data_IF_640925859408
#
_entry.id   IF_640925859408
#
_cell.length_a   1.000
_cell.length_b   1.000
_cell.length_c   1.000
_cell.angle_alpha   90.00
_cell.angle_beta   90.00
_cell.angle_gamma   90.00
#
_symmetry.space_group_name_H-M   'P 1'
#
loop_
_entity.id
_entity.type
_entity.pdbx_description
1 polymer ?
#
# COMPACT_ATOMS: atom_id res chain seq x y z
N UNK A 1 -5.34 -33.61 -7.47
CA UNK A 1 -5.22 -32.21 -6.49
C UNK A 1 -3.51 -31.78 -7.01
N UNK A 2 -3.71 -30.80 -7.43
CA UNK A 2 -2.67 -30.02 -8.26
C UNK A 2 -1.65 -29.29 -7.44
N UNK A 3 -0.21 -30.11 -7.22
CA UNK A 3 0.54 -29.57 -6.21
C UNK A 3 1.37 -28.06 -6.87
N UNK A 4 0.66 -27.25 -6.76
CA UNK A 4 1.20 -25.72 -7.32
C UNK A 4 2.79 -25.64 -6.24
N UNK A 5 3.74 -25.67 -7.44
CA UNK A 5 5.30 -25.51 -6.67
C UNK A 5 5.37 -24.13 -6.69
N UNK A 6 6.01 -23.79 -5.88
CA UNK A 6 6.50 -22.10 -5.50
C UNK A 6 7.38 -21.63 -6.35
N UNK A 7 7.99 -22.46 -7.79
CA UNK A 7 8.30 -21.50 -8.84
C UNK A 7 7.14 -21.39 -9.44
N UNK A 8 6.12 -22.46 -9.52
CA UNK A 8 5.55 -21.65 -10.42
C UNK A 8 4.45 -20.75 -10.19
N UNK A 9 4.11 -20.25 -8.92
CA UNK A 9 3.49 -19.32 -8.70
C UNK A 9 4.60 -18.03 -8.70
N UNK A 10 5.85 -18.03 -8.56
CA UNK A 10 6.83 -16.84 -8.38
C UNK A 10 6.50 -16.30 -10.19
N UNK A 11 6.24 -17.53 -11.22
CA UNK A 11 6.91 -17.44 -12.82
C UNK A 11 5.27 -16.22 -13.14
N UNK A 12 3.80 -16.83 -12.37
CA UNK A 12 2.98 -16.59 -12.69
C UNK A 12 2.91 -14.70 -12.05
N UNK A 13 3.44 -14.39 -10.85
CA UNK A 13 3.46 -13.28 -10.27
C UNK A 13 4.58 -12.34 -11.38
N UNK A 14 5.88 -12.57 -11.68
CA UNK A 14 6.28 -11.80 -12.47
C UNK A 14 6.07 -12.19 -13.72
N UNK A 15 5.14 -12.78 -14.78
CA UNK A 15 4.03 -12.01 -15.24
C UNK A 15 3.00 -11.65 -15.68
N UNK A 16 2.42 -11.61 -14.38
CA UNK A 16 1.17 -10.68 -14.10
C UNK A 16 1.97 -8.43 -13.91
N UNK A 17 3.24 -8.88 -13.54
CA UNK A 17 4.08 -7.71 -13.16
C UNK A 17 4.08 -7.26 -14.60
N UNK A 18 4.91 -7.75 -15.40
CA UNK A 18 5.32 -8.10 -16.46
C UNK A 18 3.98 -7.43 -17.39
N UNK A 19 3.16 -7.68 -18.05
CA UNK A 19 1.57 -7.45 -18.23
C UNK A 19 0.93 -6.46 -17.95
N UNK A 20 1.50 -5.90 -16.78
CA UNK A 20 0.73 -5.20 -16.12
C UNK A 20 1.76 -3.61 -16.36
N UNK A 21 2.64 -3.77 -16.70
CA UNK A 21 3.91 -2.72 -16.56
C UNK A 21 4.03 -2.27 -18.60
N UNK A 22 3.54 -3.71 -19.32
CA UNK A 22 3.38 -3.75 -20.84
C UNK A 22 1.98 -2.62 -20.78
N UNK A 23 1.36 -3.02 -20.26
CA UNK A 23 -0.36 -2.00 -20.69
C UNK A 23 -0.46 -0.86 -20.02
N UNK A 24 -0.22 -0.50 -18.60
CA UNK A 24 0.33 0.65 -18.15
C UNK A 24 1.40 1.58 -18.38
N UNK A 25 2.02 1.12 -18.83
CA UNK A 25 3.74 1.97 -18.99
C UNK A 25 4.93 2.09 -18.12
N UNK A 26 5.75 2.07 -17.72
CA UNK A 26 6.92 2.48 -16.86
C UNK A 26 6.67 3.20 -16.26
N UNK A 27 5.59 4.41 -16.28
CA UNK A 27 5.44 5.61 -15.00
C UNK A 27 3.98 5.48 -14.75
N UNK A 28 2.68 4.48 -15.13
CA UNK A 28 1.44 4.61 -14.41
C UNK A 28 1.00 4.91 -13.68
N UNK A 29 2.52 5.70 -12.80
CA UNK A 29 1.95 6.26 -11.19
C UNK A 29 2.02 7.82 -11.24
N UNK A 30 2.82 8.72 -12.53
CA UNK A 30 3.00 9.57 -12.75
C UNK A 30 1.82 10.69 -12.47
N UNK A 31 2.19 11.92 -11.70
CA UNK A 31 1.04 12.32 -11.26
C UNK A 31 0.39 12.05 -9.64
N UNK A 32 0.69 11.13 -9.39
CA UNK A 32 -0.02 10.64 -8.08
C UNK A 32 1.42 10.69 -6.67
N UNK A 33 -0.04 11.59 -5.67
CA UNK A 33 0.44 12.12 -4.35
C UNK A 33 1.11 10.55 -3.53
N UNK A 34 2.02 10.52 -2.70
CA UNK A 34 2.12 9.42 -1.75
C UNK A 34 2.78 10.34 -0.96
N UNK A 35 1.86 10.06 0.86
CA UNK A 35 2.52 10.45 1.99
C UNK A 35 2.89 8.61 2.65
N UNK A 36 3.51 8.80 2.91
CA UNK A 36 4.55 7.58 3.69
C UNK A 36 4.74 8.30 4.98
N UNK A 37 4.40 7.78 5.85
CA UNK A 37 4.14 8.01 7.37
C UNK A 37 4.90 6.84 8.13
N UNK A 38 6.11 6.83 8.66
CA UNK A 38 6.78 5.87 9.62
C UNK A 38 6.67 6.24 11.05
N UNK A 39 7.01 5.18 11.69
CA UNK A 39 6.82 5.52 13.45
C UNK A 39 8.55 4.73 13.78
N UNK A 40 8.36 5.40 15.27
CA UNK A 40 9.59 4.03 16.00
C UNK A 40 9.72 3.25 16.05
N UNK A 41 8.72 2.08 16.01
CA UNK A 41 8.80 0.76 16.35
C UNK A 41 8.01 -0.16 15.29
N UNK A 42 7.68 0.52 13.74
CA UNK A 42 6.09 0.29 13.26
C UNK A 42 6.38 -0.76 12.26
N UNK A 43 5.03 -0.81 11.00
CA UNK A 43 5.16 -1.72 10.32
C UNK A 43 5.69 -1.43 8.90
N UNK A 44 6.22 -2.36 8.47
CA UNK A 44 6.97 -1.99 7.24
C UNK A 44 6.69 -1.52 5.91
N UNK A 45 6.38 -0.21 5.42
CA UNK A 45 5.92 0.39 4.35
C UNK A 45 7.23 0.85 3.64
N UNK A 46 8.21 0.60 3.82
CA UNK A 46 9.71 1.08 2.67
C UNK A 46 9.88 0.25 1.54
N UNK A 47 9.45 -0.59 1.35
CA UNK A 47 9.68 -1.44 0.13
C UNK A 47 8.00 -1.17 -0.94
N UNK A 48 7.13 -0.94 0.02
CA UNK A 48 5.76 -1.16 -1.10
C UNK A 48 5.85 0.79 -1.20
N UNK A 49 6.31 1.50 -0.54
CA UNK A 49 6.72 3.64 -0.61
C UNK A 49 8.10 3.69 -2.15
N UNK A 50 8.84 2.43 -1.89
CA UNK A 50 9.87 2.62 -2.75
C UNK A 50 9.27 1.59 -4.28
N UNK A 51 8.49 0.79 -4.03
CA UNK A 51 8.08 0.52 -5.44
C UNK A 51 6.86 1.45 -6.27
N UNK A 52 6.29 2.16 -5.10
CA UNK A 52 5.25 3.40 -5.89
C UNK A 52 6.31 4.27 -6.59
N UNK A 53 7.14 4.50 -6.05
CA UNK A 53 8.15 5.52 -6.64
C UNK A 53 8.76 5.17 -8.09
N UNK A 54 9.37 3.76 -7.77
CA UNK A 54 9.92 3.79 -8.99
C UNK A 54 8.80 3.45 -10.30
N UNK A 55 7.26 3.60 -9.85
CA UNK A 55 6.82 3.46 -11.13
C UNK A 55 5.82 4.93 -11.26
N UNK A 56 6.87 5.82 -10.66
CA UNK A 56 6.45 7.27 -11.25
C UNK A 56 5.86 8.48 -9.73
N UNK A 57 5.23 7.34 -8.32
CA UNK A 57 4.82 8.76 -7.80
C UNK A 57 5.41 9.39 -7.02
N UNK A 58 4.88 10.37 -7.10
CA UNK A 58 5.63 11.65 -6.10
C UNK A 58 5.67 11.10 -4.73
N UNK A 59 6.65 11.06 -3.81
CA UNK A 59 6.69 10.21 -2.50
C UNK A 59 7.43 11.47 -1.48
N UNK A 60 6.29 11.82 -0.47
CA UNK A 60 6.80 12.64 0.65
C UNK A 60 6.44 11.57 1.48
N UNK A 61 8.12 11.53 2.44
CA UNK A 61 8.14 10.92 3.58
C UNK A 61 7.90 11.61 5.10
N UNK A 62 7.19 10.95 5.97
CA UNK A 62 7.50 11.03 7.36
C UNK A 62 8.08 10.33 8.34
N UNK A 63 8.58 11.09 9.43
CA UNK A 63 8.86 10.55 10.59
C UNK A 63 7.80 11.09 11.57
N UNK A 64 6.77 10.04 12.01
CA UNK A 64 5.58 10.34 13.09
C UNK A 64 6.22 11.01 14.27
N UNK A 65 6.31 12.42 14.39
CA UNK A 65 6.50 12.97 15.30
C UNK A 65 5.48 14.20 15.80
N UNK A 66 5.29 14.18 17.49
CA UNK A 66 4.12 15.30 17.89
C UNK A 66 3.97 16.54 16.96
N UNK A 67 5.43 16.82 16.90
CA UNK A 67 5.85 18.83 16.53
C UNK A 67 5.40 18.55 14.71
N UNK A 68 5.16 17.75 14.29
CA UNK A 68 4.71 17.33 12.37
C UNK A 68 3.58 17.10 12.25
N UNK A 69 2.76 17.20 13.15
CA UNK A 69 1.69 16.95 12.79
C UNK A 69 0.80 17.28 11.85
N UNK A 70 0.79 19.00 12.36
CA UNK A 70 0.28 19.63 11.45
C UNK A 70 0.82 19.79 10.18
N UNK A 71 1.82 19.13 9.54
CA UNK A 71 2.37 19.17 8.37
C UNK A 71 1.78 17.98 7.78
N UNK A 72 2.50 16.68 8.42
CA UNK A 72 1.73 15.54 7.93
C UNK A 72 0.51 15.82 7.75
N UNK A 73 -0.97 16.30 8.47
CA UNK A 73 -2.24 15.94 7.97
C UNK A 73 -2.54 16.86 6.82
N UNK A 74 -1.44 18.14 7.03
CA UNK A 74 -1.84 19.05 5.46
C UNK A 74 -1.45 18.47 4.11
N UNK A 75 -0.48 17.34 4.25
CA UNK A 75 0.06 16.47 3.54
C UNK A 75 -1.01 15.36 2.92
N UNK A 76 -1.46 14.81 3.64
CA UNK A 76 -2.22 13.55 3.67
C UNK A 76 -3.99 14.02 3.10
N UNK A 77 -4.04 15.62 3.74
CA UNK A 77 -5.16 16.32 2.94
C UNK A 77 -5.39 16.23 1.11
N UNK A 78 -3.66 16.35 0.91
CA UNK A 78 -3.65 16.73 -0.66
C UNK A 78 -2.96 15.45 -1.33
N UNK A 79 -2.74 14.33 -0.59
CA UNK A 79 -2.46 13.06 -1.20
C UNK A 79 -3.15 12.34 -1.80
N UNK A 80 -3.10 11.23 -2.87
CA UNK A 80 -3.62 10.22 -3.51
C UNK A 80 -3.54 9.10 -2.71
N UNK A 81 -2.39 8.87 -2.10
CA UNK A 81 -2.19 7.78 -1.32
C UNK A 81 -1.48 8.31 0.29
N UNK A 82 -1.94 7.63 1.54
CA UNK A 82 -1.34 7.62 2.32
C UNK A 82 -0.90 6.11 2.80
N UNK A 83 0.15 5.85 3.22
CA UNK A 83 0.66 4.84 3.51
C UNK A 83 1.25 4.68 5.03
N UNK A 84 0.21 3.94 5.79
CA UNK A 84 0.31 4.20 6.85
C UNK A 84 0.68 3.31 7.95
N UNK A 85 2.16 3.91 8.16
CA UNK A 85 3.05 2.58 9.15
C UNK A 85 3.23 3.30 10.03
N UNK A 86 2.17 3.57 10.96
CA UNK A 86 1.86 4.13 12.14
C UNK A 86 0.97 3.10 13.08
N UNK A 87 1.29 2.18 14.28
CA UNK A 87 0.32 1.65 14.84
C UNK A 87 -0.66 1.78 15.29
N UNK A 88 -0.46 3.23 16.20
CA UNK A 88 -1.50 4.17 16.94
C UNK A 88 -1.82 5.68 16.59
N UNK A 89 -2.73 5.79 15.74
CA UNK A 89 -2.62 7.37 15.68
C UNK A 89 -4.38 7.87 14.79
N UNK A 90 -4.38 8.47 16.38
CA UNK A 90 -6.49 8.75 15.47
C UNK A 90 -5.84 10.00 15.17
N UNK A 91 -5.18 10.99 14.60
CA UNK A 91 -5.32 12.53 14.04
C UNK A 91 -4.64 12.52 12.73
N UNK A 92 -4.26 11.29 12.35
CA UNK A 92 -3.82 10.67 11.10
C UNK A 92 -5.29 10.05 10.76
N UNK A 93 -6.39 9.32 11.07
CA UNK A 93 -7.83 9.60 10.92
C UNK A 93 -8.52 10.46 10.55
N UNK A 94 -8.63 11.75 11.26
CA UNK A 94 -9.16 12.98 11.32
C UNK A 94 -8.85 13.16 9.70
N UNK A 95 -7.14 13.68 9.40
CA UNK A 95 -7.18 14.04 8.39
C UNK A 95 -7.15 13.34 7.30
N UNK A 96 -7.18 11.62 7.41
CA UNK A 96 -7.20 10.90 6.55
C UNK A 96 -9.30 11.10 5.89
N UNK A 97 -10.28 10.80 6.73
CA UNK A 97 -10.97 11.43 6.87
C UNK A 97 -11.61 12.79 6.18
N UNK A 98 -11.26 13.69 6.58
CA UNK A 98 -11.04 15.27 5.22
C UNK A 98 -10.73 14.71 4.18
N UNK A 99 -10.45 13.76 3.66
CA UNK A 99 -9.63 13.53 2.19
C UNK A 99 -10.77 12.29 1.50
N UNK A 100 -11.74 12.81 1.20
CA UNK A 100 -12.51 11.33 0.79
C UNK A 100 -12.20 10.69 -0.50
N UNK A 101 -11.13 11.26 -1.10
CA UNK A 101 -10.47 10.71 -2.58
C UNK A 101 -9.16 9.81 -1.97
N UNK A 102 -8.75 9.87 -0.81
CA UNK A 102 -7.81 8.90 -0.49
C UNK A 102 -7.54 7.90 -0.68
N UNK A 103 -6.78 7.28 -0.84
CA UNK A 103 -6.45 5.37 -0.61
C UNK A 103 -5.74 5.26 0.80
N UNK A 104 -5.76 5.00 1.96
CA UNK A 104 -5.51 4.69 2.96
C UNK A 104 -4.95 3.29 2.90
N UNK A 105 -3.73 3.18 2.71
CA UNK A 105 -2.88 1.48 2.82
C UNK A 105 -1.78 1.65 4.28
N UNK A 106 -2.76 0.80 5.46
CA UNK A 106 -2.07 -0.08 6.56
C UNK A 106 -1.37 -1.21 5.50
N UNK A 107 0.18 -1.17 5.56
CA UNK A 107 0.96 -1.61 5.06
C UNK A 107 1.95 -2.39 6.08
N UNK A 108 2.36 -3.37 6.47
CA UNK A 108 3.34 -4.04 6.89
C UNK A 108 4.16 -5.77 6.74
N UNK A 109 4.73 -4.99 5.55
CA UNK A 109 5.18 -5.70 4.04
C UNK A 109 6.52 -6.25 4.82
N UNK A 110 7.24 -7.15 5.34
CA UNK A 110 9.04 -7.72 5.74
C UNK A 110 9.31 -7.93 4.45
N UNK A 111 8.93 -8.58 3.52
CA UNK A 111 9.44 -8.86 1.93
C UNK A 111 8.37 -8.50 0.63
N UNK A 112 9.59 -8.75 -0.02
CA UNK A 112 9.13 -7.90 -1.87
C UNK A 112 8.23 -8.37 -2.14
N UNK A 113 7.15 -9.79 -1.81
CA UNK A 113 6.40 -10.13 -2.88
C UNK A 113 4.96 -9.93 -1.88
N UNK A 114 5.27 -9.39 -0.30
CA UNK A 114 3.99 -9.26 0.53
C UNK A 114 3.69 -7.24 -0.20
N UNK A 115 4.90 -6.60 -0.04
CA UNK A 115 4.85 -5.31 -0.47
C UNK A 115 4.35 -5.40 -2.45
N UNK A 116 4.36 -5.56 -3.00
CA UNK A 116 4.20 -6.04 -4.55
C UNK A 116 2.40 -6.50 -4.23
N UNK A 117 2.75 -7.15 -4.34
CA UNK A 117 1.05 -7.54 -3.57
C UNK A 117 -0.12 -6.19 -3.00
N UNK A 118 0.65 -5.79 -1.61
CA UNK A 118 -0.07 -4.38 -1.24
C UNK A 118 -0.02 -3.26 -2.41
N UNK A 119 0.95 -2.85 -3.40
CA UNK A 119 1.09 -2.19 -4.48
C UNK A 119 -0.12 -2.46 -5.73
N UNK A 120 0.23 -3.90 -5.90
CA UNK A 120 -1.28 -4.25 -6.80
C UNK A 120 -2.57 -3.50 -6.35
N UNK A 121 -2.98 -4.13 -5.17
CA UNK A 121 -3.88 -3.88 -4.49
C UNK A 121 -4.59 -2.00 -4.36
N UNK A 122 -3.42 -0.87 -3.94
CA UNK A 122 -3.18 0.17 -3.94
C UNK A 122 -3.69 0.40 -5.72
N UNK A 123 -2.92 0.18 -6.79
CA UNK A 123 -3.08 0.15 -7.93
C UNK A 123 -4.96 -0.32 -8.01
N UNK A 124 -5.44 -1.12 -7.64
CA UNK A 124 -6.47 -1.43 -8.01
C UNK A 124 -7.63 -0.47 -7.38
N UNK A 125 -6.91 0.16 -6.06
CA UNK A 125 -7.91 1.23 -5.63
C UNK A 125 -8.50 2.61 -6.47
N UNK A 126 -6.76 2.67 -7.04
CA UNK A 126 -6.69 3.73 -7.15
C UNK A 126 -7.61 3.62 -8.77
N UNK A 127 -8.15 2.59 -9.69
CA UNK A 127 -8.32 2.46 -10.60
C UNK A 127 -10.29 2.36 -10.19
N UNK A 128 -10.19 1.73 -8.84
CA UNK A 128 -12.02 1.59 -8.33
C UNK A 128 -12.33 3.08 -8.04
N UNK A 129 -11.42 3.97 -7.45
CA UNK A 129 -11.69 5.49 -7.06
C UNK A 129 -12.03 6.57 -8.22
N UNK A 130 -10.89 6.15 -9.08
CA UNK A 130 -11.75 6.93 -10.82
C UNK A 130 -12.76 6.57 -11.29
N UNK A 131 -13.94 5.29 -11.10
CA UNK A 131 -15.16 5.22 -11.17
C UNK A 131 -16.06 5.67 -9.95
N UNK A 132 -16.10 5.67 -8.75
CA UNK A 132 -16.52 5.78 -7.77
C UNK A 132 -16.36 7.44 -7.00
N UNK A 133 -15.46 8.31 -7.76
CA UNK A 133 -15.00 9.47 -6.75
C UNK A 133 -14.22 9.01 -5.48
N UNK A 134 -14.38 8.17 -4.70
CA UNK A 134 -14.15 7.85 -3.33
C UNK A 134 -12.66 6.86 -3.32
N UNK A 135 -11.85 7.20 -2.34
CA UNK A 135 -11.35 6.65 -1.89
C UNK A 135 -11.29 5.45 -1.02
N UNK A 136 -10.14 4.33 -0.43
CA UNK A 136 -10.45 3.66 0.28
C UNK A 136 -9.42 3.22 1.40
N UNK A 137 -9.84 2.46 2.45
CA UNK A 137 -9.05 1.95 3.09
C UNK A 137 -8.63 0.26 2.98
N UNK A 138 -7.05 0.18 2.79
CA UNK A 138 -6.70 -1.34 2.50
C UNK A 138 -5.65 -1.48 3.51
N UNK A 139 -5.82 -2.68 3.59
CA UNK A 139 -4.94 -3.50 4.94
C UNK A 139 -4.39 -4.62 4.14
N UNK A 140 -3.00 -4.53 3.78
CA UNK A 140 -2.30 -5.52 3.25
C UNK A 140 -0.63 -5.60 4.57
N UNK A 141 -1.16 -7.19 4.92
CA UNK A 141 0.15 -7.71 5.95
C UNK A 141 0.74 -8.46 5.07
N UNK A 142 2.12 -9.23 5.38
CA UNK A 142 2.49 -10.53 5.48
C UNK A 142 1.45 -11.39 4.98
N UNK A 143 1.62 -12.02 3.54
CA UNK A 143 0.61 -13.06 2.82
C UNK A 143 0.80 -14.26 3.73
N UNK A 144 2.14 -14.29 4.13
CA UNK A 144 2.36 -15.87 5.27
C UNK A 144 1.52 -15.67 6.21
N UNK A 145 1.15 -14.49 6.86
CA UNK A 145 0.61 -14.66 8.24
C UNK A 145 -0.69 -14.40 7.80
N UNK A 146 -1.42 -14.02 6.82
CA UNK A 146 -2.86 -13.84 6.57
C UNK A 146 -3.22 -15.40 6.17
N UNK A 147 -1.91 -16.15 5.27
CA UNK A 147 -2.34 -17.92 4.89
C UNK A 147 -2.30 -18.49 6.43
N UNK A 148 -1.40 -18.23 7.06
CA UNK A 148 -1.46 -18.90 8.45
C UNK A 148 -2.57 -18.73 8.99
N UNK A 149 -3.00 -17.47 9.33
CA UNK A 149 -4.36 -17.17 10.06
C UNK A 149 -5.43 -17.79 8.95
N UNK A 150 -5.31 -18.03 7.53
CA UNK A 150 -6.34 -18.50 7.14
C UNK A 150 -6.69 -20.09 7.46
N UNK A 151 -5.09 -20.74 7.37
CA UNK A 151 -5.28 -22.18 8.06
C UNK A 151 -5.52 -22.35 9.31
N UNK A 152 -5.40 -21.44 10.39
CA UNK A 152 -5.93 -21.97 11.92
C UNK A 152 -7.72 -22.21 11.80
N UNK A 153 -8.70 -21.42 11.00
CA UNK A 153 -9.78 -21.52 11.15
C UNK A 153 -10.13 -22.90 9.85
N UNK A 154 -8.97 -23.25 9.49
CA UNK A 154 -9.33 -24.89 9.00
C UNK A 154 -9.43 -25.98 9.31
N UNK A 155 -8.71 -25.98 10.98
CA UNK A 155 -8.60 -26.80 11.52
C UNK A 155 -9.02 -27.13 12.56
N UNK A 156 -10.66 -26.16 12.71
CA UNK A 156 -11.31 -26.22 13.72
C UNK A 156 -12.35 -26.55 12.70
#
# INVERSE_FOLDING_TARGET
>A
MLKISKRFVGNVYIGANVKQRAQLGENYLEGTEVVAVTGGGCKQIGVVAQILKDHGATLREFRYDLNCLAEISRAIRQADILLDGVQKGGEMEEASASNPRLIVAECDCHDPFSAMSAVARISMALAARERTGHGQRLIASDSLDYWRQLNRFRRE
#
